data_IF_518427422159
#
_entry.id   IF_518427422159
#
_cell.length_a   1.000
_cell.length_b   1.000
_cell.length_c   1.000
_cell.angle_alpha   90.00
_cell.angle_beta   90.00
_cell.angle_gamma   90.00
#
_symmetry.space_group_name_H-M   'P 1'
#
loop_
_entity.id
_entity.type
_entity.pdbx_description
1 polymer ?
#
# COMPACT_ATOMS: atom_id res chain seq x y z
N UNK A 1 2.95 -9.39 14.03
CA UNK A 1 2.10 -9.77 13.63
C UNK A 1 2.10 -9.64 12.30
N UNK A 2 2.00 -10.63 11.09
CA UNK A 2 2.26 -10.52 9.83
C UNK A 2 1.03 -9.86 9.11
N UNK A 3 1.23 -8.54 8.81
CA UNK A 3 -0.22 -7.82 8.00
C UNK A 3 -0.35 -8.32 7.52
N UNK A 4 -1.97 -9.12 7.33
CA UNK A 4 -2.96 -9.27 5.53
C UNK A 4 -2.61 -8.36 4.30
N UNK A 5 -1.68 -8.47 3.52
CA UNK A 5 -1.52 -8.08 2.12
C UNK A 5 -3.18 -7.74 1.71
N UNK A 6 -3.63 -6.56 1.36
CA UNK A 6 -5.02 -6.25 0.82
C UNK A 6 -4.55 -5.49 -0.56
N UNK A 7 -5.66 -5.80 -1.52
CA UNK A 7 -5.70 -4.87 -2.53
C UNK A 7 -5.54 -3.30 -2.26
N UNK A 8 -6.26 -2.93 -1.34
CA UNK A 8 -5.77 -1.10 -1.01
C UNK A 8 -4.61 -0.75 -0.85
N UNK A 9 -3.65 -2.25 -0.22
CA UNK A 9 -2.29 -1.31 0.21
C UNK A 9 -1.77 -1.43 -1.23
N UNK A 10 -1.76 -2.45 -2.07
CA UNK A 10 -0.89 -2.56 -3.30
C UNK A 10 -1.69 -1.22 -4.37
N UNK A 11 -2.58 -0.69 -4.48
CA UNK A 11 -3.42 0.72 -5.08
C UNK A 11 -2.65 1.29 -4.29
N UNK A 12 -2.48 1.90 -2.99
CA UNK A 12 -1.93 2.62 -2.43
C UNK A 12 -0.66 2.95 -2.86
N UNK A 13 0.30 2.17 -2.70
CA UNK A 13 1.46 1.77 -3.32
C UNK A 13 1.71 2.56 -4.46
N UNK A 14 1.02 1.89 -5.66
CA UNK A 14 1.02 2.08 -7.23
C UNK A 14 0.79 3.96 -6.98
N UNK A 15 0.01 4.71 -6.38
CA UNK A 15 -0.55 6.04 -6.22
C UNK A 15 0.25 6.80 -5.38
N UNK A 16 1.13 6.23 -5.07
CA UNK A 16 1.79 6.88 -3.43
C UNK A 16 2.92 7.84 -4.20
N UNK A 17 3.36 9.30 -3.82
CA UNK A 17 4.17 9.76 -3.80
C UNK A 17 5.51 9.36 -3.20
N UNK A 18 5.46 8.50 -2.61
CA UNK A 18 6.91 7.75 -1.91
C UNK A 18 7.22 6.75 -3.08
N UNK A 19 6.51 6.45 -4.02
CA UNK A 19 7.40 5.56 -4.90
C UNK A 19 7.79 6.19 -6.18
N UNK A 20 7.09 7.41 -6.67
CA UNK A 20 7.12 8.68 -7.70
C UNK A 20 8.71 9.54 -7.18
N UNK A 21 8.94 9.47 -6.00
CA UNK A 21 9.98 10.09 -5.14
C UNK A 21 11.33 9.34 -4.88
N UNK A 22 11.23 8.38 -4.19
CA UNK A 22 11.97 6.77 -4.22
C UNK A 22 12.15 6.52 -5.64
N UNK A 23 11.43 6.36 -6.95
CA UNK A 23 12.13 6.39 -8.38
C UNK A 23 13.20 7.28 -8.52
N UNK A 24 13.50 7.93 -7.92
CA UNK A 24 14.58 9.14 -8.38
C UNK A 24 16.01 9.10 -7.45
N UNK A 25 15.71 7.88 -6.45
CA UNK A 25 16.35 7.64 -4.93
C UNK A 25 16.54 5.97 -4.52
N UNK A 26 15.96 5.37 -4.95
CA UNK A 26 15.95 3.79 -4.71
C UNK A 26 17.02 3.40 -5.53
N UNK A 27 17.77 2.86 -4.84
CA UNK A 27 19.10 2.12 -4.96
C UNK A 27 18.59 0.76 -5.70
N UNK A 28 19.85 0.43 -6.74
CA UNK A 28 19.52 -0.93 -7.66
C UNK A 28 18.15 -1.88 -7.54
N UNK A 29 18.61 -2.54 -6.24
CA UNK A 29 17.76 -3.46 -5.88
C UNK A 29 15.76 -3.02 -5.70
N UNK A 30 15.69 -2.02 -5.45
CA UNK A 30 14.05 -1.23 -4.99
C UNK A 30 13.57 -0.49 -7.01
N UNK A 31 14.90 -0.16 -7.29
CA UNK A 31 13.95 0.39 -8.53
C UNK A 31 14.01 -1.15 -9.84
N UNK A 32 14.60 -2.15 -9.44
CA UNK A 32 13.86 -3.49 -9.93
C UNK A 32 12.82 -3.96 -8.84
N UNK A 33 12.51 -4.15 -7.72
CA UNK A 33 11.17 -4.74 -7.40
C UNK A 33 9.82 -4.08 -7.75
N UNK A 34 10.04 -2.88 -7.78
CA UNK A 34 8.43 -2.07 -7.65
C UNK A 34 8.45 -2.34 -9.25
N UNK A 35 9.13 -2.35 -10.39
CA UNK A 35 8.44 -2.70 -12.14
C UNK A 35 7.89 -4.11 -12.12
N UNK A 36 8.48 -5.05 -11.00
CA UNK A 36 8.07 -6.57 -11.09
C UNK A 36 6.78 -6.30 -10.48
N UNK A 37 6.59 -5.70 -9.75
CA UNK A 37 4.96 -5.86 -9.08
C UNK A 37 4.35 -5.09 -10.07
N UNK A 38 4.24 -4.35 -10.71
CA UNK A 38 3.45 -3.38 -11.66
C UNK A 38 3.58 -4.91 -12.67
N UNK A 39 4.69 -5.34 -13.10
CA UNK A 39 4.27 -6.39 -14.24
C UNK A 39 3.60 -7.76 -13.90
N UNK A 40 3.68 -8.35 -12.47
CA UNK A 40 3.05 -8.83 -12.20
C UNK A 40 1.52 -8.99 -12.22
N UNK A 41 1.32 -7.55 -12.21
CA UNK A 41 -0.22 -7.33 -12.01
C UNK A 41 -0.86 -7.42 -13.21
N UNK A 42 0.27 -6.08 -13.69
CA UNK A 42 -0.23 -6.54 -15.78
C UNK A 42 -0.44 -7.50 -16.52
N UNK A 43 0.35 -8.13 -15.93
CA UNK A 43 0.38 -9.75 -16.78
C UNK A 43 -0.77 -10.95 -16.06
N UNK A 44 -1.12 -10.35 -14.82
CA UNK A 44 -2.53 -11.37 -14.24
C UNK A 44 -3.98 -10.37 -15.00
N UNK A 45 -3.81 -9.19 -15.34
CA UNK A 45 -5.13 -8.16 -15.47
C UNK A 45 -4.98 -8.84 -17.38
N UNK A 46 -4.19 -8.93 -17.80
CA UNK A 46 -3.88 -9.75 -19.06
C UNK A 46 -3.96 -10.62 -19.79
N UNK A 47 -4.02 -11.94 -18.78
CA UNK A 47 -4.23 -13.21 -18.42
C UNK A 47 -6.14 -12.95 -18.54
N UNK A 48 -7.01 -12.41 -17.78
CA UNK A 48 -7.87 -12.34 -17.60
C UNK A 48 -8.72 -11.59 -18.28
N UNK A 49 -8.34 -10.56 -18.97
CA UNK A 49 -8.73 -9.51 -19.91
C UNK A 49 -9.05 -8.12 -19.52
N UNK A 50 -8.89 -8.02 -18.06
CA UNK A 50 -9.14 -7.16 -18.00
C UNK A 50 -8.09 -5.99 -17.46
N UNK A 51 -7.18 -5.38 -18.08
CA UNK A 51 -5.77 -4.73 -18.14
C UNK A 51 -6.69 -3.53 -18.82
N UNK A 52 -7.52 -3.13 -19.23
CA UNK A 52 -7.87 -1.71 -18.92
C UNK A 52 -8.41 -1.04 -18.18
N UNK A 53 -8.75 -1.93 -16.81
CA UNK A 53 -8.64 -1.35 -15.62
C UNK A 53 -7.38 -0.30 -15.12
N UNK A 54 -6.45 -1.57 -15.36
CA UNK A 54 -4.98 -0.90 -14.75
C UNK A 54 -4.62 0.49 -15.78
N UNK A 55 -4.61 0.05 -16.43
CA UNK A 55 -4.60 1.88 -17.84
C UNK A 55 -5.56 2.52 -17.78
N UNK A 56 -6.40 2.41 -17.40
CA UNK A 56 -6.97 3.60 -16.65
C UNK A 56 -7.35 3.88 -15.70
N UNK A 57 -6.85 3.57 -14.30
CA UNK A 57 -6.30 4.51 -13.83
C UNK A 57 -5.11 4.49 -13.38
N UNK A 58 -3.76 4.24 -14.30
CA UNK A 58 -2.83 4.67 -14.65
C UNK A 58 -2.38 5.65 -15.29
N UNK A 59 -3.94 6.41 -16.21
CA UNK A 59 -4.20 7.21 -16.57
C UNK A 59 -4.62 8.03 -16.14
N UNK A 60 -5.60 8.04 -15.83
CA UNK A 60 -6.86 8.98 -15.09
C UNK A 60 -6.67 8.48 -13.76
N UNK A 61 -5.73 8.74 -12.33
CA UNK A 61 -6.09 8.27 -11.21
C UNK A 61 -6.66 8.74 -10.38
N UNK A 62 -8.25 9.07 -10.99
CA UNK A 62 -9.15 9.55 -9.94
C UNK A 62 -9.36 8.37 -8.90
N UNK A 63 -10.28 8.72 -7.71
CA UNK A 63 -10.74 7.87 -6.71
C UNK A 63 -11.66 6.31 -7.27
N UNK A 64 -12.40 6.66 -8.24
CA UNK A 64 -13.38 5.72 -8.88
C UNK A 64 -12.93 4.73 -9.63
N UNK A 65 -11.63 5.31 -10.13
CA UNK A 65 -10.76 4.48 -10.77
C UNK A 65 -9.89 3.80 -10.02
N UNK A 66 -9.19 4.28 -8.73
CA UNK A 66 -8.62 2.86 -7.92
C UNK A 66 -9.58 2.22 -7.20
N UNK A 67 -10.59 2.46 -7.17
CA UNK A 67 -11.04 1.79 -6.09
C UNK A 67 -11.71 0.57 -7.48
N UNK A 68 -12.34 0.75 -8.10
CA UNK A 68 -12.36 -0.40 -9.36
C UNK A 68 -10.95 -0.86 -9.49
N UNK A 69 -10.33 -0.83 -9.67
CA UNK A 69 -8.56 -1.42 -9.99
C UNK A 69 -8.63 -2.18 -8.61
N UNK A 70 -8.83 -1.60 -7.38
CA UNK A 70 -8.85 -2.29 -5.64
C UNK A 70 -9.56 -3.54 -6.38
N UNK A 71 -10.85 -3.59 -6.34
CA UNK A 71 -12.03 -4.46 -6.09
C UNK A 71 -11.64 -5.67 -7.30
N UNK A 72 -11.02 -5.39 -8.47
CA UNK A 72 -10.65 -6.04 -9.65
C UNK A 72 -9.22 -7.13 -8.80
N UNK A 73 -8.19 -6.55 -8.05
CA UNK A 73 -7.25 -7.17 -7.76
C UNK A 73 -7.59 -7.92 -6.54
N UNK A 74 -7.99 -7.24 -5.79
CA UNK A 74 -8.46 -8.03 -4.25
C UNK A 74 -9.70 -9.37 -5.46
N UNK A 75 -10.56 -9.44 -6.04
CA UNK A 75 -10.97 -10.41 -6.78
C UNK A 75 -10.06 -11.49 -7.62
N UNK A 76 -8.90 -11.11 -8.03
CA UNK A 76 -7.93 -11.85 -8.77
C UNK A 76 -7.22 -12.22 -7.48
N UNK A 77 -6.75 -11.52 -6.39
CA UNK A 77 -6.00 -12.48 -5.24
C UNK A 77 -7.29 -13.24 -4.31
N UNK A 78 -8.32 -13.26 -4.25
CA UNK A 78 -9.06 -14.31 -3.83
C UNK A 78 -9.14 -15.09 -4.43
N UNK A 79 -9.02 -15.16 -6.15
CA UNK A 79 -9.49 -16.46 -7.29
C UNK A 79 -8.28 -17.46 -7.03
N UNK A 80 -6.57 -16.71 -6.90
CA UNK A 80 -5.88 -16.89 -7.53
C UNK A 80 -4.51 -16.68 -6.46
N UNK A 81 -4.36 -17.80 -5.04
CA UNK A 81 -3.60 -17.96 -3.69
C UNK A 81 -2.09 -17.68 -3.95
N UNK A 82 -2.00 -17.99 -5.45
CA UNK A 82 0.00 -18.08 -5.75
C UNK A 82 -0.24 -16.57 -6.07
N UNK A 83 -0.88 -16.23 -7.25
CA UNK A 83 -0.77 -14.66 -7.34
C UNK A 83 -0.88 -13.68 -5.89
N UNK A 84 -1.89 -14.46 -5.23
CA UNK A 84 -1.77 -13.02 -3.86
C UNK A 84 -0.74 -13.11 -3.01
N UNK A 85 0.36 -14.51 -3.15
CA UNK A 85 1.27 -14.92 -2.57
C UNK A 85 2.82 -14.38 -3.35
N UNK A 86 2.26 -14.19 -4.33
CA UNK A 86 4.04 -13.78 -5.16
C UNK A 86 3.49 -12.05 -4.98
N UNK A 87 2.44 -11.30 -4.80
CA UNK A 87 2.28 -9.99 -4.28
C UNK A 87 2.98 -9.84 -3.27
N UNK A 88 2.41 -10.87 -1.90
CA UNK A 88 2.91 -10.40 -0.95
C UNK A 88 4.10 -10.18 -0.83
N UNK A 89 5.00 -11.21 -1.30
CA UNK A 89 6.62 -11.63 -1.24
C UNK A 89 7.01 -9.92 -1.86
N UNK A 90 6.40 -9.26 -3.04
CA UNK A 90 6.85 -8.52 -3.69
C UNK A 90 6.98 -7.11 -2.78
N UNK A 91 5.68 -7.03 -2.14
CA UNK A 91 5.45 -6.06 -1.44
C UNK A 91 6.11 -6.17 -0.07
N UNK A 92 6.24 -6.86 0.54
CA UNK A 92 7.48 -7.07 1.67
C UNK A 92 9.02 -6.99 1.35
N UNK A 93 9.48 -7.26 0.17
CA UNK A 93 10.56 -6.97 -0.38
C UNK A 93 10.69 -5.11 -0.42
N UNK A 94 9.86 -4.76 -1.32
CA UNK A 94 9.86 -3.05 -1.28
C UNK A 94 9.45 -2.43 0.21
N UNK A 95 8.66 -2.56 1.26
CA UNK A 95 8.89 -2.32 2.82
C UNK A 95 9.96 -2.44 3.27
N UNK A 96 10.98 -3.42 2.91
CA UNK A 96 12.58 -3.91 3.35
C UNK A 96 13.51 -2.78 3.15
N UNK A 97 13.11 -2.83 1.62
CA UNK A 97 13.80 -1.37 1.16
C UNK A 97 13.97 -0.05 1.20
N UNK A 98 12.53 0.55 1.60
CA UNK A 98 12.38 1.71 1.90
C UNK A 98 11.24 2.00 2.95
N UNK A 99 11.85 2.54 4.15
CA UNK A 99 11.08 3.11 5.05
C UNK A 99 9.86 4.22 4.66
N UNK A 100 9.58 5.15 3.58
CA UNK A 100 8.32 5.16 2.88
C UNK A 100 7.88 4.78 2.92
N UNK A 101 8.29 3.52 1.81
CA UNK A 101 7.18 2.66 1.61
C UNK A 101 6.65 1.87 2.63
N UNK A 102 7.33 1.24 3.35
CA UNK A 102 6.95 0.26 4.34
C UNK A 102 5.83 1.87 5.36
N UNK A 103 5.78 2.97 5.17
CA UNK A 103 4.70 3.96 6.09
C UNK A 103 3.63 4.12 5.06
N UNK A 104 4.11 3.86 3.89
CA UNK A 104 2.78 3.74 2.89
C UNK A 104 1.65 2.93 3.12
N UNK A 105 2.48 1.14 3.58
CA UNK A 105 1.89 0.24 3.30
C UNK A 105 0.80 0.48 5.03
N UNK A 106 1.67 0.64 5.63
CA UNK A 106 0.73 0.90 6.87
C UNK A 106 -0.38 1.75 7.18
N UNK A 107 0.02 2.54 6.66
CA UNK A 107 -1.16 3.98 6.21
C UNK A 107 -2.47 3.33 5.46
N UNK A 108 -2.33 2.40 4.05
CA UNK A 108 -3.39 2.28 3.74
C UNK A 108 -3.93 0.56 4.04
N UNK A 109 -4.18 0.35 5.52
CA UNK A 109 -5.14 -0.39 6.09
C UNK A 109 -6.46 -0.20 6.56
N UNK A 110 -7.20 -0.46 5.14
CA UNK A 110 -8.71 0.32 5.33
C UNK A 110 -9.00 -1.19 6.28
N UNK A 111 -9.67 -0.36 7.48
CA UNK A 111 -10.25 -1.79 8.83
C UNK A 111 -11.93 -1.20 8.42
N UNK A 112 -12.16 -2.38 8.12
CA UNK A 112 -13.73 -2.19 7.28
C UNK A 112 -14.51 -2.73 8.34
N UNK A 113 -14.30 -2.88 9.63
CA UNK A 113 -14.17 -3.63 10.49
C UNK A 113 -14.40 -2.71 12.42
N UNK A 114 -14.44 -3.41 13.45
CA UNK A 114 -13.66 -2.15 14.35
C UNK A 114 -12.24 -2.08 14.68
N UNK A 115 -11.83 -1.15 14.47
CA UNK A 115 -10.84 -0.64 14.91
C UNK A 115 -10.36 -1.02 16.79
N UNK A 116 -9.55 -2.06 16.98
CA UNK A 116 -8.69 -1.71 18.43
C UNK A 116 -7.37 -1.55 18.33
N UNK A 117 -6.77 -0.53 18.59
CA UNK A 117 -5.21 0.03 18.95
C UNK A 117 -5.36 -0.16 20.53
N UNK A 118 -3.95 -0.72 21.08
CA UNK A 118 -3.79 -0.43 22.20
C UNK A 118 -3.50 1.49 22.41
N UNK A 119 -1.59 1.17 22.45
CA UNK A 119 -1.05 2.28 22.10
C UNK A 119 -0.51 2.49 21.08
N UNK A 120 -0.84 3.73 20.26
CA UNK A 120 0.21 4.14 18.97
C UNK A 120 1.13 4.94 19.67
N UNK A 121 2.51 5.00 19.20
CA UNK A 121 3.59 5.28 19.83
C UNK A 121 4.15 6.04 18.02
N UNK A 122 4.43 7.47 17.74
CA UNK A 122 4.64 7.90 16.43
C UNK A 122 6.34 8.64 17.56
N UNK A 123 7.24 7.84 16.73
CA UNK A 123 8.99 8.99 17.28
C UNK A 123 9.41 9.28 16.12
N UNK A 124 10.00 10.69 16.32
CA UNK A 124 10.92 11.24 15.11
C UNK A 124 11.98 10.47 15.18
N UNK A 125 12.70 10.04 14.00
CA UNK A 125 13.90 9.24 14.14
C UNK A 125 15.50 10.56 13.91
N UNK A 126 15.26 11.74 13.58
CA UNK A 126 15.60 12.94 13.55
C UNK A 126 15.73 14.22 14.16
N UNK A 127 16.37 14.36 15.10
CA UNK A 127 15.95 16.47 15.50
C UNK A 127 16.11 16.96 14.18
N UNK A 128 14.38 17.51 14.10
CA UNK A 128 14.22 18.43 13.23
C UNK A 128 12.19 19.10 13.36
N UNK A 129 11.97 19.99 12.86
CA UNK A 129 10.46 19.91 12.28
C UNK A 129 9.97 18.64 11.31
N UNK A 130 9.46 18.13 11.82
CA UNK A 130 8.81 16.50 11.28
C UNK A 130 7.73 17.10 10.92
N UNK A 131 6.76 17.28 10.14
CA UNK A 131 4.85 17.10 10.11
C UNK A 131 5.02 15.38 9.98
N UNK A 132 4.15 15.20 11.65
CA UNK A 132 4.43 13.96 11.55
C UNK A 132 2.15 13.63 11.80
N UNK A 133 1.75 13.00 10.61
CA UNK A 133 0.44 12.88 10.97
C UNK A 133 -0.09 11.27 11.56
N UNK A 134 -1.00 11.33 12.29
CA UNK A 134 -1.61 9.72 12.77
C UNK A 134 -2.71 9.71 12.40
N UNK A 135 -3.06 8.24 11.53
CA UNK A 135 -4.44 7.97 11.45
C UNK A 135 -5.11 8.49 10.56
N UNK A 136 -4.59 9.29 9.17
CA UNK A 136 -4.82 9.70 8.49
C UNK A 136 -6.11 8.84 7.44
N UNK A 137 -7.12 9.20 7.07
CA UNK A 137 -7.72 8.75 5.92
C UNK A 137 -8.68 7.30 6.38
N UNK A 138 -9.03 7.04 7.71
CA UNK A 138 -9.51 5.52 8.36
C UNK A 138 -11.03 5.42 8.45
N UNK A 139 -10.98 4.95 7.96
CA UNK A 139 -12.75 4.46 7.33
C UNK A 139 -13.26 3.26 7.98
N UNK A 140 -14.09 3.24 9.56
CA UNK A 140 -14.13 1.98 10.14
C UNK A 140 -15.67 2.15 10.56
N UNK A 141 -16.16 1.32 11.17
CA UNK A 141 -17.26 0.72 12.09
C UNK A 141 -17.36 1.58 13.14
N UNK A 142 -16.45 0.66 13.92
CA UNK A 142 -15.85 1.70 15.21
C UNK A 142 -14.63 1.78 15.57
N UNK A 143 -13.94 3.14 15.99
CA UNK A 143 -12.58 3.22 16.45
C UNK A 143 -12.23 3.17 17.89
N UNK A 144 -11.60 2.38 18.41
CA UNK A 144 -11.20 2.14 19.76
C UNK A 144 -9.40 2.09 19.65
N UNK A 145 -9.13 3.22 20.59
CA UNK A 145 -7.73 3.84 20.32
C UNK A 145 -7.52 4.09 21.85
N UNK A 146 -6.43 3.59 22.49
CA UNK A 146 -6.04 3.46 23.72
C UNK A 146 -5.07 5.31 23.78
N UNK A 147 -3.30 4.92 24.20
CA UNK A 147 -2.73 6.61 24.11
C UNK A 147 -2.22 6.49 22.53
N UNK A 148 -2.36 7.76 22.17
CA UNK A 148 -2.01 8.52 20.73
C UNK A 148 -0.62 9.30 21.63
N UNK A 149 0.67 9.25 21.17
CA UNK A 149 1.65 9.36 21.98
C UNK A 149 2.56 10.01 20.86
N UNK A 150 2.82 11.04 20.87
CA UNK A 150 3.56 12.15 19.22
C UNK A 150 4.61 12.33 20.24
N UNK A 151 6.13 12.21 19.83
CA UNK A 151 7.43 12.51 20.32
C UNK A 151 8.01 13.20 18.98
N UNK A 152 8.67 14.62 19.20
CA UNK A 152 9.90 15.04 18.34
C UNK A 152 11.07 14.65 18.63
#
# INVERSE_FOLDING_TARGET
MVEPLTAAVIVSLFFSEAIKESGKALGKGAADTFPKLVDTIRAKFQAEGTEGLLKRAENDPTEKNKEKLQDELQTQMDADAEFANKLKVLVEQLKSQDATIRQVVLSSIELTGDVTAKDISQKALREGSVEQEMLKDVKAANIDVGNLNQEA
#
